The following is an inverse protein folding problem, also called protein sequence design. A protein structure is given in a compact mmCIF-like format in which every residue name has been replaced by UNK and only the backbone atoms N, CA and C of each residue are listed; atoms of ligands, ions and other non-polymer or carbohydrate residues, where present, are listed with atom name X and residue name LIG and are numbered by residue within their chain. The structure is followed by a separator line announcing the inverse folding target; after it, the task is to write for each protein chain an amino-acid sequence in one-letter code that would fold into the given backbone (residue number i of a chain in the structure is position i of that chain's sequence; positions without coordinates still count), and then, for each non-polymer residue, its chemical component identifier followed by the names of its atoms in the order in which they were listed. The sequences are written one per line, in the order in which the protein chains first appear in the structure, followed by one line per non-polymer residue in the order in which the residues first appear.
data_IF_426416407150
#
_entry.id   IF_426416407150
#
_cell.length_a   1.000
_cell.length_b   1.000
_cell.length_c   1.000
_cell.angle_alpha   90.00
_cell.angle_beta   90.00
_cell.angle_gamma   90.00
#
_symmetry.space_group_name_H-M   'P 1'
#
loop_
_entity.id
_entity.type
_entity.pdbx_description
1 polymer ?
#
# COMPACT_ATOMS: atom_id res chain seq x y z
N UNK A 1 -4.56 1.50 -3.12
CA UNK A 1 -5.37 2.55 -3.87
C UNK A 1 -6.53 3.44 -2.92
N UNK A 2 -7.33 4.26 -3.56
CA UNK A 2 -8.75 5.05 -3.57
C UNK A 2 -9.42 4.58 -5.23
N UNK A 3 -11.04 4.63 -4.34
CA UNK A 3 -11.76 4.46 -4.98
C UNK A 3 -11.54 5.24 -7.05
N UNK A 4 -11.54 6.28 -6.90
CA UNK A 4 -11.44 6.93 -7.65
C UNK A 4 -10.04 6.50 -8.90
N UNK A 5 -8.80 6.10 -8.46
CA UNK A 5 -7.76 5.37 -9.30
C UNK A 5 -7.90 3.92 -9.83
N UNK A 6 -7.94 2.96 -9.82
CA UNK A 6 -9.02 2.08 -10.46
C UNK A 6 -10.16 2.55 -11.41
N UNK A 7 -10.73 3.90 -11.34
CA UNK A 7 -12.02 4.49 -12.62
C UNK A 7 -11.01 4.92 -13.23
N UNK A 8 -9.50 5.27 -12.75
CA UNK A 8 -8.92 6.22 -14.19
C UNK A 8 -7.95 5.06 -14.62
N UNK A 9 -7.65 4.02 -13.91
CA UNK A 9 -6.62 2.92 -14.85
C UNK A 9 -6.72 2.43 -15.52
N UNK A 10 -5.64 2.85 -16.83
CA UNK A 10 -5.97 1.99 -18.05
C UNK A 10 -4.79 1.22 -18.49
N UNK A 11 -4.66 0.33 -20.02
CA UNK A 11 -3.59 -0.19 -20.00
C UNK A 11 -2.98 0.67 -20.94
N UNK A 12 -3.53 1.61 -21.50
CA UNK A 12 -2.37 2.22 -22.42
C UNK A 12 -1.94 3.98 -21.29
N UNK A 13 -0.81 4.20 -21.47
CA UNK A 13 -0.42 5.46 -21.30
C UNK A 13 -0.96 6.76 -22.00
N UNK A 14 -1.23 7.99 -21.18
CA UNK A 14 -1.62 8.79 -21.34
C UNK A 14 -1.70 9.93 -20.78
N UNK A 15 -1.22 11.32 -21.42
CA UNK A 15 -0.69 12.37 -20.15
C UNK A 15 -1.82 12.61 -19.22
N UNK A 16 -1.40 12.84 -18.31
CA UNK A 16 -2.66 12.94 -17.04
C UNK A 16 -3.23 11.89 -16.22
N UNK A 17 -3.10 10.72 -16.98
CA UNK A 17 -3.74 9.39 -16.44
C UNK A 17 -2.62 8.74 -15.89
N UNK A 18 -3.33 7.07 -15.47
CA UNK A 18 -2.41 6.16 -14.56
C UNK A 18 -2.64 4.79 -15.57
N UNK A 19 -1.47 4.34 -15.75
CA UNK A 19 -1.32 3.26 -16.57
C UNK A 19 -1.12 1.87 -15.57
N UNK A 20 -1.50 0.64 -16.27
CA UNK A 20 -0.84 -0.37 -15.46
C UNK A 20 0.54 -1.04 -16.20
N UNK A 21 1.68 -1.41 -15.79
CA UNK A 21 2.96 -1.54 -16.34
C UNK A 21 3.11 -3.40 -15.94
N UNK A 22 2.53 -4.21 -16.78
CA UNK A 22 3.20 -5.48 -16.29
C UNK A 22 4.53 -6.13 -17.34
N UNK A 23 5.15 -5.88 -17.05
CA UNK A 23 6.39 -7.09 -17.98
C UNK A 23 7.16 -7.99 -17.37
N UNK A 24 6.60 -8.74 -16.59
CA UNK A 24 7.23 -9.84 -15.61
C UNK A 24 8.78 -9.42 -14.59
N UNK A 25 9.30 -8.05 -14.79
CA UNK A 25 10.22 -7.74 -14.24
C UNK A 25 9.88 -6.80 -13.23
N UNK A 26 8.89 -5.93 -13.79
CA UNK A 26 8.45 -5.09 -12.82
C UNK A 26 6.58 -4.82 -12.86
N UNK A 27 6.45 -5.18 -11.88
CA UNK A 27 4.87 -4.32 -12.01
C UNK A 27 3.92 -3.40 -11.05
N UNK A 28 4.12 -2.31 -12.09
CA UNK A 28 4.00 -1.33 -11.18
C UNK A 28 2.70 -0.50 -11.75
N UNK A 29 2.05 0.55 -11.45
CA UNK A 29 1.35 1.87 -11.59
C UNK A 29 1.80 3.15 -12.11
N UNK A 30 1.79 3.19 -13.07
CA UNK A 30 2.17 4.21 -13.59
C UNK A 30 1.66 5.99 -13.53
N UNK A 31 1.70 6.37 -12.75
CA UNK A 31 1.04 7.78 -12.98
C UNK A 31 2.00 9.22 -13.76
N UNK A 32 0.76 9.16 -14.69
CA UNK A 32 1.89 10.65 -15.06
C UNK A 32 2.08 12.01 -14.81
N UNK A 33 3.06 12.59 -15.03
CA UNK A 33 4.15 13.83 -14.30
C UNK A 33 2.65 15.07 -14.34
N UNK A 34 1.74 14.39 -15.60
CA UNK A 34 0.82 15.93 -15.74
C UNK A 34 -0.66 15.29 -14.37
N UNK A 35 -1.11 13.97 -14.32
CA UNK A 35 -1.77 13.74 -13.37
C UNK A 35 -0.79 14.34 -12.13
N UNK A 36 0.16 14.62 -11.61
CA UNK A 36 0.82 14.62 -10.84
C UNK A 36 0.87 15.83 -9.98
N UNK A 37 0.77 16.69 -8.88
CA UNK A 37 1.59 18.19 -8.65
C UNK A 37 2.53 18.32 -8.37
N UNK A 38 3.87 17.50 -8.28
CA UNK A 38 4.84 17.22 -8.57
C UNK A 38 5.85 17.54 -9.78
N UNK A 39 4.58 17.26 -11.12
CA UNK A 39 4.79 17.10 -12.30
C UNK A 39 5.95 16.17 -12.92
N UNK A 40 6.03 15.14 -11.66
CA UNK A 40 7.03 14.08 -12.38
C UNK A 40 6.14 12.91 -11.89
N UNK A 41 6.56 12.10 -13.12
CA UNK A 41 5.74 10.52 -12.84
C UNK A 41 6.48 9.80 -12.05
N UNK A 42 5.33 9.02 -11.55
CA UNK A 42 5.70 8.18 -9.99
C UNK A 42 5.34 6.62 -10.18
N UNK A 43 5.98 5.73 -10.04
CA UNK A 43 5.82 4.79 -10.65
C UNK A 43 5.70 3.92 -8.89
N UNK A 44 4.89 3.17 -8.37
CA UNK A 44 4.48 2.61 -7.70
C UNK A 44 4.25 1.32 -7.35
N UNK A 45 4.09 0.32 -6.63
CA UNK A 45 4.43 -1.23 -6.76
C UNK A 45 3.38 -2.06 -7.25
N UNK A 46 3.02 -2.63 -7.64
CA UNK A 46 1.44 -3.58 -7.82
C UNK A 46 1.86 -4.72 -6.18
N UNK A 47 0.85 -5.13 -5.33
CA UNK A 47 0.82 -6.04 -5.18
C UNK A 47 1.12 -7.33 -5.66
N UNK A 48 1.45 -8.95 -5.32
CA UNK A 48 1.39 -9.60 -6.07
C UNK A 48 -0.15 -10.41 -6.32
N UNK A 49 -0.72 -10.21 -5.14
CA UNK A 49 -2.26 -10.56 -5.70
C UNK A 49 -3.11 -9.62 -6.58
N UNK A 50 -2.66 -8.12 -6.78
CA UNK A 50 -2.85 -7.47 -7.79
C UNK A 50 -2.62 -7.81 -9.37
N UNK A 51 -1.42 -8.60 -9.63
CA UNK A 51 -0.51 -8.99 -10.18
C UNK A 51 -1.21 -10.14 -11.20
N UNK A 52 -1.81 -11.47 -10.08
CA UNK A 52 -2.62 -12.18 -10.77
C UNK A 52 -3.75 -12.06 -10.72
N UNK A 53 -4.27 -10.96 -10.65
CA UNK A 53 -5.66 -10.60 -11.43
C UNK A 53 -5.86 -9.94 -12.52
N UNK A 54 -4.56 -8.92 -12.69
CA UNK A 54 -4.35 -8.17 -13.66
C UNK A 54 -3.89 -8.65 -15.01
N UNK A 55 -3.17 -9.65 -15.07
CA UNK A 55 -2.16 -10.48 -15.58
C UNK A 55 -3.55 -11.32 -16.72
N UNK A 56 -4.16 -11.81 -16.40
CA UNK A 56 -5.15 -12.40 -17.26
C UNK A 56 -6.47 -11.08 -18.08
N UNK A 57 -6.45 -10.25 -17.85
CA UNK A 57 -7.01 -9.26 -17.97
C UNK A 57 -6.43 -8.32 -19.01
N UNK A 58 -5.19 -8.77 -19.31
CA UNK A 58 -4.02 -7.18 -19.77
C UNK A 58 -4.52 -7.22 -20.91
N UNK A 59 -4.61 -6.21 -21.93
CA UNK A 59 -4.95 -5.71 -23.31
C UNK A 59 -3.96 -4.63 -23.38
N UNK A 60 -3.61 -4.47 -25.03
CA UNK A 60 -2.96 -3.53 -25.41
C UNK A 60 -3.74 -2.00 -25.45
N UNK A 61 -4.97 -1.51 -24.95
CA UNK A 61 -5.29 -0.27 -24.44
C UNK A 61 -6.66 -0.30 -23.85
N UNK A 62 -7.06 0.61 -23.25
CA UNK A 62 -8.16 0.98 -22.69
C UNK A 62 -8.06 1.02 -21.23
N UNK A 63 -9.50 1.01 -20.90
CA UNK A 63 -9.20 1.25 -19.21
C UNK A 63 -9.28 -0.20 -18.69
N UNK A 64 -8.53 -0.39 -17.88
CA UNK A 64 -8.81 -1.69 -16.74
C UNK A 64 -10.01 -2.36 -16.41
N UNK A 65 -10.86 -1.37 -15.79
CA UNK A 65 -12.19 -1.47 -15.32
C UNK A 65 -13.72 -1.30 -15.92
N UNK A 66 -14.13 -1.56 -16.74
CA UNK A 66 -15.30 -1.06 -17.48
C UNK A 66 -16.77 -2.04 -16.83
N UNK A 67 -16.98 -1.55 -15.99
CA UNK A 67 -18.06 -1.65 -15.47
C UNK A 67 -19.06 -1.96 -15.97
N UNK A 68 -20.49 -2.34 -15.89
CA UNK A 68 -21.43 -2.75 -16.67
C UNK A 68 -22.66 -2.38 -15.76
N UNK A 69 -23.71 -1.95 -16.22
CA UNK A 69 -24.67 -1.60 -15.96
C UNK A 69 -25.36 -3.24 -15.11
N UNK A 70 -25.78 -3.37 -14.05
CA UNK A 70 -27.02 -4.89 -14.06
C UNK A 70 -28.12 -4.68 -15.20
N UNK A 71 -28.78 -3.78 -15.66
CA UNK A 71 -29.84 -3.99 -16.61
C UNK A 71 -29.45 -3.21 -17.75
N UNK A 72 -29.78 -3.82 -18.93
CA UNK A 72 -29.69 -3.53 -20.09
C UNK A 72 -27.74 -3.85 -20.79
N UNK A 73 -27.13 -4.30 -20.23
CA UNK A 73 -25.83 -4.34 -20.77
C UNK A 73 -25.00 -3.33 -21.23
N UNK A 74 -25.70 -1.90 -20.55
CA UNK A 74 -25.05 -0.59 -21.52
C UNK A 74 -23.63 -0.08 -20.12
N UNK A 75 -22.57 0.31 -20.55
CA UNK A 75 -21.55 0.74 -19.63
C UNK A 75 -22.12 1.43 -18.49
N UNK A 76 -21.22 1.19 -17.68
CA UNK A 76 -21.89 2.01 -16.15
C UNK A 76 -20.59 2.72 -16.29
N UNK A 77 -21.17 4.54 -16.02
CA UNK A 77 -19.92 5.48 -15.67
C UNK A 77 -19.13 5.50 -14.60
N UNK A 78 -18.08 5.37 -14.64
CA UNK A 78 -16.45 5.73 -13.64
C UNK A 78 -16.65 6.20 -12.56
N UNK A 79 -17.97 6.43 -12.37
CA UNK A 79 -17.67 7.62 -11.18
C UNK A 79 -17.44 7.11 -9.83
N UNK A 80 -16.63 7.45 -9.17
CA UNK A 80 -16.27 6.92 -7.96
C UNK A 80 -17.23 6.21 -6.77
N UNK A 81 -18.21 7.52 -6.55
CA UNK A 81 -19.51 7.52 -5.63
C UNK A 81 -20.54 6.46 -6.65
N UNK A 82 -20.57 6.27 -7.38
CA UNK A 82 -21.41 5.00 -8.03
C UNK A 82 -21.62 3.44 -7.77
N UNK A 83 -19.81 3.61 -7.89
CA UNK A 83 -19.19 2.45 -7.82
C UNK A 83 -19.03 2.01 -5.81
N UNK A 84 -18.70 3.05 -5.53
CA UNK A 84 -18.62 2.87 -3.86
C UNK A 84 -19.77 2.29 -3.40
N UNK A 85 -21.14 2.92 -3.94
CA UNK A 85 -21.99 2.41 -3.35
C UNK A 85 -22.46 0.77 -3.98
N UNK A 86 -22.35 0.53 -4.99
CA UNK A 86 -22.03 -0.63 -5.22
C UNK A 86 -21.35 -1.66 -4.65
N UNK A 87 -20.21 -1.12 -4.24
CA UNK A 87 -19.12 -2.01 -3.15
C UNK A 87 -20.04 -2.00 -1.73
N UNK A 88 -20.34 -0.98 -1.40
CA UNK A 88 -21.26 -1.05 -0.32
C UNK A 88 -22.08 -2.03 0.13
N UNK A 89 -23.15 -1.77 -1.00
CA UNK A 89 -24.23 -2.79 -1.40
C UNK A 89 -23.73 -4.14 -1.62
N UNK A 90 -22.66 -4.35 -2.21
CA UNK A 90 -22.17 -5.98 -1.79
C UNK A 90 -21.78 -6.71 -0.68
N UNK A 91 -20.75 -5.11 0.16
CA UNK A 91 -20.93 -5.99 1.70
C UNK A 91 -22.19 -6.20 2.63
N UNK A 92 -22.96 -5.23 2.22
CA UNK A 92 -24.48 -5.54 2.88
C UNK A 92 -24.88 -6.93 2.41
N UNK A 93 -25.06 -7.75 1.39
CA UNK A 93 -25.67 -8.51 0.75
C UNK A 93 -24.43 -9.85 1.37
N UNK A 94 -23.49 -9.55 1.25
CA UNK A 94 -22.23 -10.26 1.52
C UNK A 94 -22.26 -10.49 3.15
N UNK A 95 -22.99 -9.70 4.13
CA UNK A 95 -23.28 -10.39 5.52
C UNK A 95 -21.91 -9.13 6.16
N UNK A 96 -21.12 -8.17 5.25
CA UNK A 96 -19.80 -8.14 6.08
C UNK A 96 -19.80 -7.24 6.93
N UNK A 97 -20.39 -7.19 8.16
CA UNK A 97 -20.16 -6.40 9.26
C UNK A 97 -18.65 -5.58 9.41
N UNK A 98 -18.34 -4.06 9.83
CA UNK A 98 -16.98 -3.99 10.19
C UNK A 98 -17.40 -3.16 11.37
N UNK A 99 -18.72 -2.63 11.75
CA UNK A 99 -19.05 -2.09 12.83
C UNK A 99 -20.12 -2.96 13.62
N UNK A 100 -20.46 -3.93 14.63
CA UNK A 100 -21.46 -4.50 15.19
C UNK A 100 -22.36 -2.97 16.53
N UNK A 101 -21.93 -2.12 16.43
CA UNK A 101 -22.30 -1.13 17.37
C UNK A 101 -23.35 -0.57 16.75
N UNK A 102 -23.09 0.28 15.19
CA UNK A 102 -23.59 0.53 14.48
C UNK A 102 -23.91 -0.18 13.20
N UNK A 103 -23.82 -1.63 13.05
CA UNK A 103 -24.18 -2.30 12.13
C UNK A 103 -24.03 -2.10 10.50
N UNK A 104 -22.28 -1.05 10.86
CA UNK A 104 -21.93 -0.68 9.79
C UNK A 104 -21.52 -2.06 8.51
N UNK A 105 -21.90 -1.66 7.47
CA UNK A 105 -21.00 -3.07 6.68
C UNK A 105 -19.75 -2.60 5.63
N UNK A 106 -19.21 -3.37 5.11
CA UNK A 106 -18.17 -3.05 4.35
C UNK A 106 -18.08 -2.27 3.22
N UNK A 107 -17.02 -0.72 3.24
CA UNK A 107 -17.40 -0.16 2.09
C UNK A 107 -15.89 -0.79 1.44
N UNK A 108 -15.80 0.72 0.52
CA UNK A 108 -14.41 0.52 -0.33
C UNK A 108 -13.03 1.28 0.53
N UNK A 109 -13.29 1.74 0.94
CA UNK A 109 -12.70 2.27 2.06
C UNK A 109 -12.20 1.50 3.28
N UNK A 110 -12.91 0.72 3.60
CA UNK A 110 -12.98 -0.53 4.65
C UNK A 110 -11.67 -2.27 3.88
N UNK A 111 -12.53 -1.86 2.61
CA UNK A 111 -11.26 -2.63 1.51
C UNK A 111 -9.67 -2.38 1.72
N UNK A 112 -9.23 -0.84 1.18
CA UNK A 112 -8.56 0.09 1.07
C UNK A 112 -7.76 -0.68 3.03
N UNK A 113 -8.31 -0.26 4.03
CA UNK A 113 -8.06 -0.49 5.17
C UNK A 113 -7.00 -1.73 5.64
N UNK A 114 -8.16 -2.63 4.91
CA UNK A 114 -8.15 -3.95 4.88
C UNK A 114 -6.85 -4.44 4.40
N UNK A 115 -6.49 -3.89 3.12
CA UNK A 115 -5.10 -4.40 2.36
C UNK A 115 -3.75 -3.88 3.12
N UNK A 116 -4.27 -2.81 3.51
CA UNK A 116 -3.07 -2.06 4.49
C UNK A 116 -2.59 -2.40 6.15
N UNK A 117 -3.76 -2.96 6.43
CA UNK A 117 -3.59 -3.73 7.53
C UNK A 117 -2.92 -5.28 7.42
N UNK A 118 -3.49 -6.03 6.41
CA UNK A 118 -2.57 -7.12 5.98
C UNK A 118 -1.31 -7.05 5.55
N UNK A 119 -1.01 -6.17 4.55
CA UNK A 119 0.54 -5.65 4.06
C UNK A 119 1.15 -5.01 5.09
N UNK A 120 1.16 -4.15 6.27
CA UNK A 120 1.50 -3.86 7.20
C UNK A 120 2.38 -5.19 8.26
N UNK A 121 1.76 -6.20 8.49
CA UNK A 121 2.71 -7.17 8.72
C UNK A 121 3.75 -7.84 7.90
N UNK A 122 3.65 -7.79 6.69
CA UNK A 122 4.69 -7.94 5.89
C UNK A 122 5.79 -7.75 5.31
N UNK A 123 5.73 -6.11 5.39
CA UNK A 123 6.69 -4.96 4.34
C UNK A 123 7.02 -4.12 5.68
N UNK A 124 7.96 -3.49 5.40
CA UNK A 124 8.93 -2.26 6.55
C UNK A 124 7.53 -0.95 5.72
N UNK A 125 7.72 -0.05 6.86
CA UNK A 125 7.06 0.90 6.39
C UNK A 125 6.55 2.01 5.49
N UNK A 126 8.50 1.72 5.13
CA UNK A 126 8.46 2.53 4.12
C UNK A 126 7.95 2.05 2.29
N UNK A 127 7.69 0.66 2.16
CA UNK A 127 7.21 0.41 1.13
C UNK A 127 5.49 -0.12 1.37
N UNK A 128 5.08 0.20 2.49
CA UNK A 128 3.64 0.28 2.88
C UNK A 128 3.55 1.79 2.80
N UNK A 129 4.16 2.40 2.55
CA UNK A 129 3.99 4.04 2.07
C UNK A 129 3.31 4.09 0.51
N UNK A 130 4.54 3.61 0.19
CA UNK A 130 4.41 3.15 -2.09
C UNK A 130 3.04 2.97 -1.86
N UNK A 131 2.71 1.66 -1.54
CA UNK A 131 1.81 0.24 -1.95
C UNK A 131 0.44 1.16 -1.48
N UNK A 132 0.52 1.85 -0.67
CA UNK A 132 -0.79 3.05 0.01
C UNK A 132 -0.61 3.96 -0.29
N UNK A 133 0.33 4.26 -1.26
CA UNK A 133 0.10 6.28 -1.67
C UNK A 133 0.06 6.97 -0.52
N UNK A 134 0.43 6.67 0.25
CA UNK A 134 0.01 7.75 1.43
C UNK A 134 1.16 9.18 0.86
N UNK A 135 0.60 10.15 1.26
CA UNK A 135 1.51 11.12 0.98
C UNK A 135 2.50 11.71 2.66
N UNK A 136 2.27 11.45 3.73
CA UNK A 136 2.57 11.16 4.82
C UNK A 136 3.06 10.18 5.39
N UNK A 137 4.02 9.87 6.04
CA UNK A 137 4.69 8.34 7.00
C UNK A 137 3.52 8.15 7.93
N UNK A 138 3.34 9.25 8.79
CA UNK A 138 2.10 9.15 9.81
C UNK A 138 1.28 8.30 9.23
N UNK A 139 0.37 8.74 8.57
CA UNK A 139 -0.90 7.84 8.11
C UNK A 139 -0.62 6.40 7.64
N UNK A 140 0.56 6.03 7.26
CA UNK A 140 0.86 4.29 7.48
C UNK A 140 1.54 3.87 8.85
N UNK A 141 2.08 4.49 9.60
CA UNK A 141 2.75 4.31 11.14
C UNK A 141 1.03 3.65 11.66
N UNK A 142 0.01 4.43 11.49
CA UNK A 142 -1.54 3.98 11.94
C UNK A 142 -2.07 2.68 11.89
N UNK A 143 -1.25 1.95 11.02
CA UNK A 143 -1.08 0.29 10.66
C UNK A 143 -0.44 -0.14 11.40
N UNK A 144 1.04 0.37 12.08
CA UNK A 144 1.70 -0.78 12.78
C UNK A 144 1.50 -0.40 14.74
N UNK A 145 0.91 1.27 15.02
CA UNK A 145 0.92 1.31 16.05
C UNK A 145 -0.73 0.71 16.99
N UNK A 146 -1.16 0.48 15.87
CA UNK A 146 -2.86 -0.79 16.11
C UNK A 146 -2.62 -2.17 16.03
N UNK A 147 -1.48 -2.84 15.53
CA UNK A 147 -0.69 -4.43 15.88
C UNK A 147 -0.97 -4.66 17.21
N UNK A 148 -1.71 -5.58 16.92
CA UNK A 148 -2.36 -6.66 18.10
C UNK A 148 -1.24 -6.41 19.39
N UNK A 149 -1.31 -6.08 20.69
CA UNK A 149 -0.43 -6.74 22.02
C UNK A 149 0.11 -8.13 21.67
N UNK A 150 -1.31 -9.51 21.32
CA UNK A 150 -0.93 -10.39 21.01
C UNK A 150 0.34 -10.27 20.23
N UNK A 151 0.74 -9.97 18.82
CA UNK A 151 1.56 -10.26 17.86
C UNK A 151 2.64 -9.60 19.00
N UNK A 152 3.07 -8.50 18.76
CA UNK A 152 3.75 -7.52 20.29
C UNK A 152 4.18 -8.82 20.93
N UNK A 153 3.37 -9.51 21.92
CA UNK A 153 3.80 -10.49 22.90
C UNK A 153 4.43 -12.11 22.22
N UNK A 154 4.51 -12.32 20.80
CA UNK A 154 4.85 -13.49 19.75
C UNK A 154 6.40 -12.88 19.23
N UNK A 155 6.84 -11.70 19.25
CA UNK A 155 8.35 -11.13 19.13
C UNK A 155 9.02 -12.01 19.89
N UNK A 156 10.41 -12.53 19.49
CA UNK A 156 11.07 -12.93 20.89
C UNK A 156 11.34 -12.05 21.32
N UNK A 157 11.63 -12.05 22.93
CA UNK A 157 12.66 -11.42 23.89
C UNK A 157 13.93 -10.81 23.63
N UNK A 158 14.13 -10.53 22.71
CA UNK A 158 15.88 -10.25 22.45
C UNK A 158 15.53 -8.84 21.94
N UNK A 159 15.88 -8.49 23.00
CA UNK A 159 16.62 -6.76 22.24
C UNK A 159 17.14 -6.17 24.16
N UNK A 160 17.70 -7.25 24.73
CA UNK A 160 18.47 -6.88 26.04
C UNK A 160 19.61 -7.49 26.04
N UNK A 161 20.57 -7.60 25.50
CA UNK A 161 21.95 -7.80 25.19
C UNK A 161 22.78 -7.52 23.94
N UNK A 162 22.92 -6.35 23.74
CA UNK A 162 24.24 -5.75 23.61
C UNK A 162 24.95 -4.88 24.43
N UNK A 163 25.93 -6.03 24.78
CA UNK A 163 27.21 -6.13 25.45
C UNK A 163 27.44 -4.60 25.67
N UNK A 164 27.86 -4.31 26.54
CA UNK A 164 28.43 -2.70 26.58
C UNK A 164 29.58 -2.83 26.06
N UNK A 165 30.09 -1.93 25.28
CA UNK A 165 31.38 -2.01 24.47
C UNK A 165 32.27 -1.07 25.91
N UNK A 166 33.24 -1.14 26.44
CA UNK A 166 34.24 -0.92 27.65
C UNK A 166 34.89 -0.35 26.49
N UNK A 167 34.90 0.89 25.53
CA UNK A 167 36.21 0.83 25.64
C UNK A 167 36.63 2.17 26.74
N UNK A 168 37.85 1.66 27.62
CA UNK A 168 39.15 1.39 27.56
C UNK A 168 39.79 2.89 27.62
N UNK A 169 39.48 3.04 28.79
CA UNK A 169 40.46 4.23 28.96
C UNK A 169 42.28 4.28 28.99
N UNK A 170 42.18 4.73 27.60
CA UNK A 170 43.73 4.71 27.15
C UNK A 170 44.38 6.29 27.88
N UNK A 171 44.54 6.33 29.22
CA UNK A 171 45.40 7.03 29.99
C UNK A 171 46.21 6.51 30.73
N UNK A 172 47.40 6.21 30.64
CA UNK A 172 48.16 6.17 31.39
C UNK A 172 49.82 5.82 30.84
N UNK A 173 51.31 6.45 30.94
CA UNK A 173 51.99 5.89 30.92
C UNK A 173 52.86 5.58 29.48
N UNK A 174 53.51 7.13 29.40
CA UNK A 174 54.93 7.45 28.75
C UNK A 174 55.95 6.82 29.75
N UNK A 175 56.72 5.76 28.69
CA UNK A 175 58.22 5.06 29.07
C UNK A 175 59.16 5.90 28.40
N UNK A 176 59.78 6.96 28.76
CA UNK A 176 60.99 7.88 28.28
C UNK A 176 61.99 5.99 28.59
N UNK A 177 62.76 6.25 27.45
CA UNK A 177 64.15 5.11 27.33
C UNK A 177 65.35 6.00 26.27
N UNK A 178 66.35 6.11 27.39
CA UNK A 178 67.46 6.71 27.29
C UNK A 178 68.20 6.54 25.79
N UNK A 179 69.43 7.92 25.86
CA UNK A 179 70.26 7.52 24.38
C UNK A 179 71.10 6.68 24.84
N UNK A 180 71.53 6.34 23.54
CA UNK A 180 73.26 5.92 23.22
C UNK A 180 73.60 6.47 21.94
#
# INVERSE_FOLDING_TARGET
MRISEPMALRWDHRPGGVSVELNGKQSVLVFDAESQKSGRSEAVPLAPEAVELLTPMQRGAGWVFEPMAMRGGVPLARHALKIGKIISDIGKKAGVVTDAGSGRTATAHDLRRANGARWSKRVMPAVLKQLMRHAEIGTTMTYYVQQDARITASLPAESGNTRGNTLGDAGRRMQKTPRN
#
